data_IF_115246828398
#
_entry.id   IF_115246828398
#
_cell.length_a   1.000
_cell.length_b   1.000
_cell.length_c   1.000
_cell.angle_alpha   90.00
_cell.angle_beta   90.00
_cell.angle_gamma   90.00
#
_symmetry.space_group_name_H-M   'P 1'
#
loop_
_entity.id
_entity.type
_entity.pdbx_description
1 polymer ?
#
# COMPACT_ATOMS: atom_id res chain seq x y z
N UNK A 1 4.69 -0.27 -6.02
CA UNK A 1 4.29 -1.38 -5.06
C UNK A 1 3.20 -0.93 -4.23
N UNK A 2 3.40 0.50 -3.22
CA UNK A 2 2.59 0.57 -2.20
C UNK A 2 1.36 1.27 -2.34
N UNK A 3 1.33 1.97 -4.04
CA UNK A 3 -0.24 2.32 -4.20
C UNK A 3 -1.31 1.43 -4.52
N UNK A 4 -0.93 0.07 -5.09
CA UNK A 4 -1.82 -0.85 -5.10
C UNK A 4 -2.04 -1.64 -3.99
N UNK A 5 -1.32 -1.51 -2.80
CA UNK A 5 -1.52 -2.00 -1.94
C UNK A 5 -2.54 -1.21 -0.76
N UNK A 6 -2.35 0.15 -0.61
CA UNK A 6 -3.30 0.91 -0.41
C UNK A 6 -4.36 1.21 -1.25
N UNK A 7 -4.81 0.94 -2.60
CA UNK A 7 -5.78 0.80 -2.65
C UNK A 7 -6.52 -0.67 -2.80
N UNK A 8 -5.91 -1.36 -2.36
CA UNK A 8 -6.76 -2.70 -1.91
C UNK A 8 -7.30 -2.52 -0.76
N UNK A 9 -6.22 -1.91 0.28
CA UNK A 9 -6.45 -1.45 1.73
C UNK A 9 -7.77 -0.77 1.59
N UNK A 10 -8.17 0.39 0.72
CA UNK A 10 -9.20 0.78 0.85
C UNK A 10 -10.40 0.43 0.58
N UNK A 11 -10.19 -0.55 -0.68
CA UNK A 11 -11.58 -1.45 -0.99
C UNK A 11 -11.71 -2.78 -0.15
N UNK A 12 -10.85 -2.64 1.19
CA UNK A 12 -11.48 -3.28 2.32
C UNK A 12 -10.47 -5.05 2.55
N UNK A 13 -9.71 -5.08 1.54
CA UNK A 13 -9.13 -6.92 0.96
C UNK A 13 -8.74 -7.31 2.07
N UNK A 14 -8.30 -6.48 3.15
CA UNK A 14 -7.41 -6.70 4.45
C UNK A 14 -8.21 -7.19 5.41
N UNK A 15 -9.47 -6.48 5.56
CA UNK A 15 -10.52 -7.17 6.32
C UNK A 15 -10.48 -8.72 7.03
N UNK A 16 -10.44 -9.38 6.01
CA UNK A 16 -10.14 -10.97 6.48
C UNK A 16 -8.79 -11.25 6.99
N UNK A 17 -8.19 -10.22 7.20
CA UNK A 17 -6.24 -10.51 7.95
C UNK A 17 -6.32 -9.78 8.88
N UNK A 18 -7.68 -9.35 9.55
CA UNK A 18 -7.81 -8.35 10.61
C UNK A 18 -6.50 -7.12 10.73
N UNK A 19 -6.22 -6.69 9.79
CA UNK A 19 -5.32 -5.30 9.11
C UNK A 19 -6.67 -4.18 9.21
N UNK A 20 -6.86 -3.54 10.23
CA UNK A 20 -7.90 -2.14 10.10
C UNK A 20 -7.65 -1.07 10.10
N UNK A 21 -5.94 -0.79 10.35
CA UNK A 21 -5.26 0.64 10.05
C UNK A 21 -3.90 0.41 9.52
N UNK A 22 -3.33 1.54 8.79
CA UNK A 22 -2.27 1.63 7.86
C UNK A 22 -0.86 1.43 8.82
N UNK A 23 -0.61 1.65 10.44
CA UNK A 23 -0.13 0.77 11.41
C UNK A 23 -0.18 -0.63 10.90
N UNK A 24 -1.09 -1.03 11.30
CA UNK A 24 -1.13 -2.90 11.32
C UNK A 24 -0.66 -3.32 9.53
N UNK A 25 -1.16 -2.62 8.89
CA UNK A 25 -0.56 -2.70 7.07
C UNK A 25 0.53 -2.64 6.63
N UNK A 26 1.14 -1.58 7.65
CA UNK A 26 3.03 -1.26 8.04
C UNK A 26 3.37 -2.02 8.27
N UNK A 27 3.02 -2.88 9.48
CA UNK A 27 3.91 -3.68 10.09
C UNK A 27 3.51 -5.16 9.17
N UNK A 28 2.23 -5.39 8.58
CA UNK A 28 2.32 -6.43 8.00
C UNK A 28 3.06 -6.77 6.81
N UNK A 29 3.49 -5.51 6.39
CA UNK A 29 4.64 -5.21 5.30
C UNK A 29 5.47 -5.45 5.50
N UNK A 30 5.86 -4.66 6.70
CA UNK A 30 7.24 -4.96 7.10
C UNK A 30 7.59 -6.61 8.09
N UNK A 31 7.15 -7.19 8.13
CA UNK A 31 7.59 -8.52 8.78
C UNK A 31 7.03 -9.47 7.84
N UNK A 32 6.80 -9.21 6.38
CA UNK A 32 6.44 -9.74 4.88
C UNK A 32 7.65 -9.85 4.20
N UNK A 33 8.37 -8.76 4.83
CA UNK A 33 9.91 -8.48 3.67
C UNK A 33 9.07 -7.83 2.69
N UNK A 34 8.11 -7.54 2.29
CA UNK A 34 7.53 -6.30 1.20
C UNK A 34 8.03 -4.92 1.24
N UNK A 35 8.22 -4.63 3.02
CA UNK A 35 9.02 -3.34 2.73
C UNK A 35 10.40 -3.27 2.49
N UNK A 36 10.76 -3.40 1.60
CA UNK A 36 12.08 -3.67 0.81
C UNK A 36 12.02 -2.26 -0.14
N UNK A 37 13.13 -1.75 0.29
CA UNK A 37 14.11 -0.69 -1.15
C UNK A 37 14.70 -1.68 -1.87
N UNK A 38 14.76 -1.74 -3.20
CA UNK A 38 15.44 -2.15 -4.70
C UNK A 38 16.51 -1.04 -4.28
N UNK A 39 17.54 -0.67 -3.52
CA UNK A 39 18.28 0.59 -4.38
C UNK A 39 20.01 -0.46 -4.68
N UNK A 40 20.19 -0.55 -6.01
CA UNK A 40 21.31 -0.78 -6.87
C UNK A 40 21.52 -2.18 -6.65
N UNK A 41 20.84 -2.85 -6.55
CA UNK A 41 20.98 -4.39 -6.69
C UNK A 41 20.71 -5.07 -5.12
N UNK A 42 20.19 -4.32 -4.37
CA UNK A 42 20.54 -4.94 -2.61
C UNK A 42 19.32 -4.33 -1.99
N UNK A 43 18.58 -5.21 -1.29
CA UNK A 43 17.28 -5.18 -0.33
C UNK A 43 17.74 -4.77 0.77
N UNK A 44 17.37 -3.37 0.77
CA UNK A 44 17.99 -2.70 2.11
C UNK A 44 16.29 -2.51 2.93
N UNK A 45 15.99 -3.44 4.07
CA UNK A 45 15.38 -3.29 4.94
C UNK A 45 14.39 -1.81 5.22
N UNK A 46 13.84 -1.30 4.71
CA UNK A 46 13.33 0.01 5.38
C UNK A 46 13.22 -0.05 7.25
N UNK A 47 13.76 0.88 7.57
CA UNK A 47 13.30 1.31 8.99
C UNK A 47 11.80 1.14 8.88
N UNK A 48 10.74 0.64 9.60
CA UNK A 48 9.73 0.65 10.15
C UNK A 48 9.08 2.23 9.99
N UNK A 49 10.02 3.24 10.82
CA UNK A 49 9.53 4.19 10.99
C UNK A 49 9.47 4.87 9.71
N UNK A 50 10.38 4.76 8.52
CA UNK A 50 10.64 5.08 7.69
C UNK A 50 9.33 4.84 6.21
N UNK A 51 9.35 3.33 6.99
CA UNK A 51 7.71 2.73 5.66
C UNK A 51 6.86 3.34 6.14
N UNK A 52 6.64 3.48 7.41
CA UNK A 52 5.48 4.50 7.89
C UNK A 52 5.21 5.41 7.51
N UNK A 53 6.11 6.38 7.54
CA UNK A 53 6.18 7.89 7.17
C UNK A 53 5.63 7.66 5.15
N UNK A 54 6.20 7.03 4.42
CA UNK A 54 6.01 7.01 3.23
C UNK A 54 4.85 6.39 3.27
N UNK A 55 3.92 5.00 3.97
CA UNK A 55 2.90 4.56 3.65
C UNK A 55 1.44 6.07 3.91
N UNK A 56 2.04 6.58 5.05
CA UNK A 56 1.24 7.97 5.23
C UNK A 56 1.13 8.73 4.18
N UNK A 57 2.34 9.21 3.63
CA UNK A 57 2.01 10.48 2.98
C UNK A 57 1.17 10.25 1.89
N UNK A 58 1.28 8.32 1.00
CA UNK A 58 0.67 8.28 0.06
C UNK A 58 -0.70 8.20 0.69
N UNK A 59 -1.16 7.33 1.85
CA UNK A 59 -2.39 7.37 1.83
C UNK A 59 -3.25 8.56 2.13
N UNK A 60 -2.54 9.87 2.13
CA UNK A 60 -3.25 10.57 2.12
C UNK A 60 -3.38 11.13 1.01
N UNK A 61 -3.15 10.88 0.25
CA UNK A 61 -3.84 10.72 -1.22
C UNK A 61 -4.52 9.97 -1.95
N UNK A 62 -4.34 8.62 -1.79
CA UNK A 62 -5.22 7.69 -1.84
C UNK A 62 -6.64 7.89 -1.04
N UNK A 63 -6.57 8.20 0.25
CA UNK A 63 -8.04 8.27 0.90
C UNK A 63 -8.96 9.53 0.05
N UNK A 64 -8.55 10.18 -0.29
CA UNK A 64 -9.05 11.43 -1.10
C UNK A 64 -9.24 11.04 -2.95
N UNK A 65 -8.99 9.65 -3.11
CA UNK A 65 -8.95 9.33 -4.32
C UNK A 65 -10.41 8.53 -5.19
N UNK A 66 -10.70 8.91 -5.76
CA UNK A 66 -11.92 8.65 -6.37
C UNK A 66 -12.05 7.03 -7.21
N UNK A 67 -12.48 6.63 -6.41
CA UNK A 67 -12.42 4.75 -6.44
C UNK A 67 -13.11 3.94 -7.43
N UNK A 68 -14.27 4.70 -7.79
CA UNK A 68 -15.38 3.78 -8.54
C UNK A 68 -15.24 3.33 -9.46
N UNK A 69 -14.08 3.66 -10.18
CA UNK A 69 -13.72 3.12 -11.43
C UNK A 69 -11.79 2.17 -11.05
N UNK A 70 -11.85 2.22 -9.79
CA UNK A 70 -10.72 1.10 -10.11
C UNK A 70 -11.15 -0.11 -9.66
N UNK A 71 -10.15 -1.25 -10.27
CA UNK A 71 -10.69 -2.72 -10.30
C UNK A 71 -9.87 -3.32 -8.83
N UNK A 72 -10.71 -4.70 -8.51
CA UNK A 72 -10.00 -4.69 -7.50
C UNK A 72 -8.46 -5.17 -7.15
N UNK A 73 -7.48 -5.11 -8.57
CA UNK A 73 -6.36 -5.15 -8.19
C UNK A 73 -5.52 -3.82 -8.49
N UNK A 74 -6.64 -2.76 -7.98
CA UNK A 74 -5.56 -1.24 -8.01
C UNK A 74 -5.56 -0.38 -9.83
N UNK A 75 -5.99 -1.10 -10.09
CA UNK A 75 -6.03 -0.67 -11.49
C UNK A 75 -7.28 0.37 -12.35
N UNK A 76 -6.29 1.70 -12.46
CA UNK A 76 -8.15 2.68 -13.11
C UNK A 76 -8.17 1.68 -14.68
N UNK A 77 -9.88 1.59 -14.94
CA UNK A 77 -10.43 1.04 -15.48
C UNK A 77 -10.67 1.89 -17.07
N UNK A 78 -10.28 2.84 -16.78
CA UNK A 78 -10.74 3.99 -17.82
C UNK A 78 -9.70 3.90 -18.61
N UNK A 79 -8.98 3.63 -18.70
CA UNK A 79 -7.00 3.94 -19.12
C UNK A 79 -6.96 3.35 -20.65
N UNK A 80 -8.33 1.97 -20.56
CA UNK A 80 -8.68 1.67 -21.95
C UNK A 80 -9.46 2.35 -23.07
N UNK A 81 -9.05 3.43 -23.79
CA UNK A 81 -9.85 3.11 -24.49
C UNK A 81 -8.73 3.74 -25.97
#
# INVERSE_FOLDING_TARGET
>A
MYVGVLRSFKLGYFRGLNINTISDLGMHLHESGDGLKHEKGEDIPLELSSLMTELRKIWAVIQKEDTEHIDPYGYDVRINH
#
